data_IF_969220672417
#
_entry.id   IF_969220672417
#
_cell.length_a   1.000
_cell.length_b   1.000
_cell.length_c   1.000
_cell.angle_alpha   90.00
_cell.angle_beta   90.00
_cell.angle_gamma   90.00
#
_symmetry.space_group_name_H-M   'P 1'
#
loop_
_entity.id
_entity.type
_entity.pdbx_description
1 polymer ?
#
# COMPACT_ATOMS: atom_id res chain seq x y z
N UNK A 1 -1.42 -13.52 -45.39
CA UNK A 1 -2.21 -13.73 -44.08
C UNK A 1 -1.40 -12.66 -42.99
N UNK A 2 -2.04 -12.22 -42.51
CA UNK A 2 -2.07 -11.07 -41.70
C UNK A 2 -1.21 -12.07 -39.91
N UNK A 3 -0.31 -12.19 -39.30
CA UNK A 3 -0.65 -12.68 -38.10
C UNK A 3 -1.21 -11.64 -37.45
N UNK A 4 -1.84 -12.54 -36.27
CA UNK A 4 -2.70 -10.85 -35.13
C UNK A 4 -1.71 -10.57 -34.41
N UNK A 5 -1.63 -9.07 -34.05
CA UNK A 5 -0.91 -8.58 -33.51
C UNK A 5 -1.00 -9.19 -32.06
N UNK A 6 0.08 -9.76 -31.49
CA UNK A 6 -0.13 -10.45 -30.09
C UNK A 6 -0.07 -8.90 -29.19
N UNK A 7 -1.29 -8.74 -28.29
CA UNK A 7 -1.38 -7.39 -27.58
C UNK A 7 0.03 -7.46 -26.87
N UNK A 8 0.95 -6.75 -25.99
CA UNK A 8 1.86 -7.04 -25.49
C UNK A 8 1.60 -7.58 -23.94
N UNK A 9 1.83 -8.23 -23.83
CA UNK A 9 1.53 -9.14 -22.37
C UNK A 9 1.84 -8.06 -21.18
N UNK A 10 0.66 -8.02 -20.66
CA UNK A 10 0.82 -7.19 -19.60
C UNK A 10 1.86 -6.98 -18.50
N UNK A 11 2.65 -5.94 -18.32
CA UNK A 11 3.95 -5.80 -17.36
C UNK A 11 3.92 -6.23 -15.90
N UNK A 12 4.68 -7.49 -15.92
CA UNK A 12 4.44 -8.20 -14.34
C UNK A 12 5.56 -8.03 -13.86
N UNK A 13 5.60 -7.99 -12.42
CA UNK A 13 6.45 -7.90 -11.38
C UNK A 13 6.78 -9.39 -10.50
N UNK A 14 7.53 -9.61 -9.29
CA UNK A 14 7.43 -10.55 -8.37
C UNK A 14 6.78 -9.74 -7.15
N UNK A 15 5.92 -10.60 -6.67
CA UNK A 15 5.00 -10.47 -5.25
C UNK A 15 6.29 -10.04 -4.35
N UNK A 16 6.22 -8.91 -3.54
CA UNK A 16 6.76 -8.70 -2.40
C UNK A 16 6.37 -9.02 -1.16
N UNK A 17 7.34 -9.62 -0.46
CA UNK A 17 6.92 -10.48 0.86
C UNK A 17 6.37 -9.50 2.05
N UNK A 18 5.40 -9.79 2.97
CA UNK A 18 5.29 -9.10 3.65
C UNK A 18 6.18 -8.99 5.03
N UNK A 19 6.84 -8.01 4.90
CA UNK A 19 7.92 -8.76 6.11
C UNK A 19 8.60 -6.79 6.16
N UNK A 20 8.40 -6.61 7.33
CA UNK A 20 8.97 -5.02 7.87
C UNK A 20 10.27 -4.95 7.63
N UNK A 21 11.45 -5.77 7.68
CA UNK A 21 12.66 -5.68 7.38
C UNK A 21 12.82 -5.49 5.38
N UNK A 22 12.39 -6.21 5.01
CA UNK A 22 12.13 -5.79 3.32
C UNK A 22 11.85 -4.55 3.32
N UNK A 23 10.60 -4.14 3.34
CA UNK A 23 9.81 -2.83 3.36
C UNK A 23 10.81 -1.74 3.63
N UNK A 24 11.27 -1.79 5.34
CA UNK A 24 12.24 -1.00 5.92
C UNK A 24 13.43 -0.66 4.55
N UNK A 25 14.02 -1.59 4.60
CA UNK A 25 15.54 -1.39 3.60
C UNK A 25 14.64 -0.91 2.05
N UNK A 26 13.50 -1.19 1.77
CA UNK A 26 13.15 -0.75 0.42
C UNK A 26 13.04 0.98 0.33
N UNK A 27 12.41 1.22 1.34
CA UNK A 27 11.92 2.33 1.61
C UNK A 27 13.10 3.52 1.69
N UNK A 28 14.21 3.04 2.66
CA UNK A 28 15.28 3.90 2.86
C UNK A 28 16.17 3.49 2.21
N UNK A 29 16.36 2.90 0.49
CA UNK A 29 16.90 2.83 -0.27
C UNK A 29 16.29 3.86 -1.35
N UNK A 30 15.40 4.45 -1.25
CA UNK A 30 14.44 5.20 -1.95
C UNK A 30 14.32 6.47 -1.53
N UNK A 31 15.06 6.97 0.01
CA UNK A 31 15.06 8.17 0.46
C UNK A 31 14.14 8.56 1.45
N UNK A 32 13.78 7.50 2.48
CA UNK A 32 12.89 7.87 3.82
C UNK A 32 14.46 7.84 4.53
N UNK A 33 14.74 8.67 5.35
CA UNK A 33 16.07 8.30 6.43
C UNK A 33 15.47 7.47 7.12
N UNK A 34 16.22 6.39 7.64
CA UNK A 34 16.32 5.40 8.47
C UNK A 34 15.89 6.02 10.14
N UNK A 35 15.74 6.85 10.33
CA UNK A 35 15.68 7.44 11.87
C UNK A 35 14.59 8.42 11.80
N UNK A 36 13.53 8.18 10.39
CA UNK A 36 12.55 8.75 10.20
C UNK A 36 11.21 7.68 10.60
N UNK A 37 10.51 6.62 9.58
CA UNK A 37 9.85 6.02 10.03
C UNK A 37 10.63 4.44 10.00
N UNK A 38 9.78 3.76 10.49
CA UNK A 38 9.91 1.88 10.51
C UNK A 38 8.47 1.49 9.81
N UNK A 39 8.63 0.41 9.13
CA UNK A 39 7.26 -0.66 9.60
C UNK A 39 8.23 -1.79 10.15
N UNK A 40 6.41 -2.45 11.22
CA UNK A 40 6.55 -2.87 12.30
C UNK A 40 5.14 -3.94 11.85
N UNK A 41 5.99 -5.33 12.26
CA UNK A 41 4.59 -6.27 12.47
C UNK A 41 3.57 -6.05 13.29
N UNK A 42 2.23 -6.17 13.11
CA UNK A 42 0.97 -6.48 13.89
C UNK A 42 0.50 -7.49 14.07
N UNK A 43 1.47 -7.90 15.66
CA UNK A 43 0.98 -9.03 15.85
C UNK A 43 -0.44 -9.40 16.09
N UNK A 44 -1.50 -8.58 16.21
CA UNK A 44 -2.96 -9.22 16.11
C UNK A 44 -3.91 -8.06 16.53
N UNK A 45 -5.31 -7.73 16.50
CA UNK A 45 -5.60 -6.66 16.43
C UNK A 45 -6.46 -6.49 17.83
N UNK A 46 -6.44 -7.35 18.39
CA UNK A 46 -7.05 -7.25 20.06
C UNK A 46 -6.53 -5.64 20.79
N UNK A 47 -6.56 -5.36 21.98
CA UNK A 47 -6.67 -3.91 22.30
C UNK A 47 -4.98 -3.89 22.62
N UNK A 48 -4.64 -4.88 23.43
CA UNK A 48 -3.16 -5.58 23.91
C UNK A 48 -2.21 -5.80 23.00
N UNK A 49 -2.66 -6.25 22.09
CA UNK A 49 -1.48 -6.61 20.86
C UNK A 49 -1.42 -5.14 19.87
N UNK A 50 -2.58 -4.66 19.39
CA UNK A 50 -2.28 -2.92 19.06
C UNK A 50 -1.25 -2.11 20.29
N UNK A 51 -1.10 -2.44 21.38
CA UNK A 51 -0.27 -1.37 22.13
C UNK A 51 0.66 -1.64 22.50
N UNK A 52 1.32 -2.60 21.76
CA UNK A 52 3.03 -2.87 21.02
C UNK A 52 3.15 -2.44 20.26
N UNK A 53 2.38 -2.23 19.61
CA UNK A 53 2.88 -1.04 18.28
C UNK A 53 3.47 0.02 18.45
N UNK A 54 5.10 0.60 17.89
CA UNK A 54 5.32 1.73 18.28
C UNK A 54 4.41 2.75 17.24
N UNK A 55 4.41 3.77 18.47
CA UNK A 55 3.46 5.08 18.00
C UNK A 55 4.59 6.56 17.54
N UNK A 56 3.99 7.45 16.74
CA UNK A 56 2.71 7.13 16.42
C UNK A 56 2.80 6.53 14.45
N UNK A 57 1.63 5.89 14.66
CA UNK A 57 1.42 5.17 13.65
C UNK A 57 0.77 5.96 12.32
N UNK A 58 1.92 6.04 11.25
CA UNK A 58 1.45 6.45 10.10
C UNK A 58 0.54 6.11 8.87
N UNK A 59 0.56 5.09 8.73
CA UNK A 59 -0.15 4.22 7.99
C UNK A 59 -0.09 2.64 8.36
N UNK A 60 -1.01 2.08 7.86
CA UNK A 60 -1.19 0.76 8.22
C UNK A 60 -1.55 -0.47 6.46
N UNK A 61 -0.21 -1.35 6.39
CA UNK A 61 -0.59 -2.52 4.71
C UNK A 61 -1.14 -3.19 5.63
N UNK A 62 -2.08 -3.92 4.79
CA UNK A 62 -2.79 -4.94 4.90
C UNK A 62 -2.65 -6.10 3.81
N UNK A 63 -2.12 -7.15 3.75
CA UNK A 63 -1.74 -8.31 2.82
C UNK A 63 -3.21 -9.47 3.17
N UNK A 64 -3.72 -9.62 2.72
CA UNK A 64 -5.27 -10.74 2.15
C UNK A 64 -5.20 -11.17 0.79
N UNK A 65 -6.09 -12.52 1.26
CA UNK A 65 -6.20 -13.12 0.18
C UNK A 65 -7.56 -12.81 -0.58
N UNK A 66 -7.15 -12.84 -2.03
CA UNK A 66 -8.01 -12.60 -3.48
C UNK A 66 -8.98 -13.85 -3.64
N UNK A 67 -10.07 -13.97 -2.78
CA UNK A 67 -11.19 -15.14 -2.83
C UNK A 67 -12.61 -14.00 -4.51
N UNK A 68 -13.06 -15.35 -4.53
CA UNK A 68 -13.77 -14.66 -6.02
C UNK A 68 -15.25 -14.15 -5.00
N UNK A 69 -15.23 -14.43 -3.60
CA UNK A 69 -16.37 -13.37 -2.64
C UNK A 69 -15.69 -12.30 -3.09
N UNK A 70 -14.30 -12.12 -2.65
CA UNK A 70 -13.58 -10.29 -2.41
C UNK A 70 -13.67 -9.46 -3.75
N UNK A 71 -13.25 -10.81 -4.68
CA UNK A 71 -13.47 -9.80 -5.95
C UNK A 71 -15.09 -9.67 -6.53
N UNK A 72 -15.79 -9.98 -6.26
CA UNK A 72 -17.64 -9.76 -6.55
C UNK A 72 -17.59 -8.71 -5.42
N UNK A 73 -17.11 -8.70 -3.93
CA UNK A 73 -17.46 -6.93 -3.27
C UNK A 73 -16.85 -5.89 -4.00
N UNK A 74 -15.31 -6.11 -4.50
CA UNK A 74 -14.52 -5.11 -5.35
C UNK A 74 -15.41 -4.53 -6.45
N UNK A 75 -16.08 -5.41 -7.15
CA UNK A 75 -16.73 -5.17 -7.97
C UNK A 75 -18.11 -4.19 -7.65
N UNK A 76 -18.69 -4.61 -6.97
CA UNK A 76 -19.76 -4.11 -6.76
C UNK A 76 -19.21 -3.08 -5.98
N UNK A 77 -18.72 -2.51 -5.03
CA UNK A 77 -17.79 -0.90 -4.28
C UNK A 77 -17.70 -0.38 -5.66
N UNK A 78 -17.27 -0.59 -6.65
CA UNK A 78 -16.22 0.43 -7.75
C UNK A 78 -17.51 0.96 -8.67
N UNK A 79 -18.97 -0.18 -8.69
CA UNK A 79 -20.25 0.26 -9.20
C UNK A 79 -20.80 1.52 -8.56
N UNK A 80 -21.01 1.07 -7.16
CA UNK A 80 -21.93 2.14 -6.51
C UNK A 80 -20.94 3.40 -6.46
N UNK A 81 -19.73 3.70 -6.18
CA UNK A 81 -18.92 4.45 -6.23
C UNK A 81 -18.34 5.45 -7.24
N UNK A 82 -19.23 5.52 -8.49
CA UNK A 82 -18.89 5.81 -9.57
C UNK A 82 -19.53 7.62 -9.36
N UNK A 83 -20.53 7.59 -8.30
CA UNK A 83 -21.57 8.54 -8.38
C UNK A 83 -20.93 9.82 -7.69
N UNK A 84 -19.35 9.66 -6.41
CA UNK A 84 -18.98 10.67 -5.91
C UNK A 84 -17.76 10.99 -6.00
N UNK A 85 -17.36 11.90 -7.48
CA UNK A 85 -15.67 11.93 -7.22
C UNK A 85 -15.60 13.33 -6.55
N UNK A 86 -15.59 13.36 -4.88
CA UNK A 86 -15.15 14.39 -4.67
C UNK A 86 -13.62 14.42 -5.16
N UNK A 87 -13.10 15.89 -5.39
CA UNK A 87 -11.39 15.75 -4.93
C UNK A 87 -11.44 15.77 -4.08
N UNK A 88 -10.50 14.39 -3.68
CA UNK A 88 -10.02 14.57 -2.39
C UNK A 88 -8.63 14.64 -2.47
N UNK A 89 -8.08 15.15 -1.33
CA UNK A 89 -6.35 15.41 -0.83
C UNK A 89 -5.37 14.22 -0.65
N UNK A 90 -6.32 12.84 -0.94
CA UNK A 90 -5.78 11.64 -0.90
C UNK A 90 -4.78 11.66 -1.83
N UNK A 91 -3.13 10.75 -1.76
CA UNK A 91 -2.63 10.54 -3.02
C UNK A 91 -3.25 9.08 -3.01
N UNK A 92 -3.41 8.96 -4.66
CA UNK A 92 -4.01 7.69 -4.95
C UNK A 92 -3.82 7.16 -6.40
N UNK A 93 -3.30 6.01 -6.49
CA UNK A 93 -2.83 5.79 -7.62
C UNK A 93 -3.29 4.14 -8.25
N UNK A 94 -4.00 4.14 -9.15
CA UNK A 94 -4.22 2.57 -10.20
C UNK A 94 -2.58 1.76 -10.05
N UNK A 95 -3.40 0.54 -10.36
CA UNK A 95 -2.56 -0.66 -10.29
C UNK A 95 -2.09 -1.00 -11.66
N UNK A 96 -1.70 -0.90 -12.29
CA UNK A 96 -1.43 -1.23 -14.03
C UNK A 96 -0.87 -2.78 -14.22
N UNK A 97 0.62 -2.57 -13.13
CA UNK A 97 1.38 -3.89 -13.08
C UNK A 97 1.05 -4.87 -12.23
N UNK A 98 1.11 -6.20 -12.72
CA UNK A 98 0.69 -7.45 -11.93
C UNK A 98 1.93 -7.46 -11.07
N UNK A 99 1.20 -8.01 -9.67
CA UNK A 99 2.50 -7.84 -8.37
C UNK A 99 2.90 -6.63 -7.79
N UNK A 100 2.80 -5.90 -8.19
CA UNK A 100 3.25 -4.63 -7.87
C UNK A 100 2.45 -3.75 -6.52
N UNK A 101 1.51 -4.89 -6.33
CA UNK A 101 0.59 -4.23 -5.32
C UNK A 101 1.86 -3.68 -3.55
N UNK A 102 2.62 -4.36 -3.18
CA UNK A 102 3.43 -3.88 -2.57
C UNK A 102 3.73 -2.87 -2.56
N UNK A 103 4.17 -2.27 -3.61
CA UNK A 103 4.71 -1.12 -3.73
C UNK A 103 3.99 -0.32 -4.28
N UNK A 104 2.98 -0.52 -4.65
CA UNK A 104 2.22 0.37 -4.80
C UNK A 104 1.54 0.46 -3.53
N UNK A 105 1.38 -0.22 -2.34
CA UNK A 105 0.82 -0.36 -0.61
C UNK A 105 1.56 0.92 0.03
N UNK A 106 2.75 1.15 -0.05
CA UNK A 106 3.92 1.72 0.24
C UNK A 106 4.37 2.92 -0.92
N UNK A 107 3.62 3.58 -1.64
CA UNK A 107 3.68 4.80 -1.86
C UNK A 107 2.39 5.10 -2.01
N UNK A 108 1.52 4.70 -1.47
CA UNK A 108 -0.19 5.02 -1.05
C UNK A 108 0.25 5.31 0.19
N UNK A 109 0.99 4.84 1.42
CA UNK A 109 1.40 4.82 2.43
C UNK A 109 2.58 6.10 2.73
N UNK A 110 3.25 6.04 1.95
CA UNK A 110 4.15 7.26 1.95
C UNK A 110 3.94 8.80 1.32
N UNK A 111 2.88 8.83 0.67
CA UNK A 111 2.66 9.50 -0.58
C UNK A 111 1.46 10.20 0.15
N UNK A 112 0.82 9.81 1.29
CA UNK A 112 -0.60 10.31 1.90
C UNK A 112 0.51 10.98 3.18
N UNK A 113 1.69 10.84 3.61
CA UNK A 113 2.39 11.28 4.91
C UNK A 113 3.52 12.01 4.53
N UNK A 114 3.85 12.60 3.49
CA UNK A 114 4.27 13.29 2.91
C UNK A 114 4.53 15.09 3.63
N UNK A 115 3.45 15.36 4.58
CA UNK A 115 3.41 16.54 5.32
C UNK A 115 4.49 15.88 6.63
N UNK A 116 4.11 15.19 7.21
CA UNK A 116 4.52 14.45 8.47
C UNK A 116 5.83 14.19 8.58
N UNK A 117 6.38 13.33 7.65
CA UNK A 117 8.14 13.41 7.06
C UNK A 117 8.66 13.73 6.47
N UNK A 118 9.93 13.96 6.24
CA UNK A 118 11.18 14.47 5.79
C UNK A 118 11.70 13.65 4.58
N UNK A 119 11.35 13.89 3.26
CA UNK A 119 11.92 12.97 2.62
C UNK A 119 13.30 13.29 2.10
N UNK A 120 14.57 12.36 1.91
CA UNK A 120 15.85 13.13 1.44
C UNK A 120 15.81 14.27 0.62
N UNK A 121 15.89 15.13 -0.02
CA UNK A 121 15.85 15.57 -0.42
C UNK A 121 16.60 15.43 -1.91
N UNK A 122 15.91 15.10 -3.15
CA UNK A 122 16.80 14.76 -4.78
C UNK A 122 16.74 13.69 -4.46
N UNK A 123 16.39 13.12 -3.30
CA UNK A 123 15.92 11.28 -3.28
C UNK A 123 15.13 10.91 -4.64
N UNK A 124 14.71 9.61 -4.60
CA UNK A 124 13.94 8.76 -5.76
C UNK A 124 12.12 8.97 -5.11
N UNK A 125 12.07 9.25 -3.75
CA UNK A 125 10.92 9.26 -3.57
C UNK A 125 10.35 10.88 -3.57
N UNK A 126 11.20 11.69 -3.01
CA UNK A 126 11.86 13.04 -3.51
C UNK A 126 11.34 13.60 -4.75
N UNK A 127 12.00 12.94 -5.72
CA UNK A 127 11.21 13.43 -6.92
C UNK A 127 10.24 12.60 -7.95
N UNK A 128 9.76 11.35 -7.34
CA UNK A 128 8.52 10.56 -7.75
C UNK A 128 7.48 11.63 -7.37
N UNK A 129 7.32 11.85 -5.75
CA UNK A 129 6.01 12.64 -5.59
C UNK A 129 5.50 14.21 -6.29
N UNK A 130 7.02 14.73 -6.53
CA UNK A 130 6.84 15.82 -6.92
C UNK A 130 6.41 16.17 -8.24
N UNK A 131 6.83 14.60 -9.19
CA UNK A 131 6.58 14.49 -10.67
C UNK A 131 5.06 14.19 -10.87
N UNK A 132 4.46 13.26 -9.25
CA UNK A 132 3.41 12.74 -9.89
C UNK A 132 2.11 13.61 -8.82
N UNK A 133 2.31 14.81 -8.51
CA UNK A 133 1.49 15.44 -7.53
C UNK A 133 0.46 16.11 -8.23
N UNK A 134 0.37 16.43 -9.67
CA UNK A 134 -0.73 16.68 -10.06
C UNK A 134 -1.30 15.68 -11.24
N UNK A 135 -0.93 14.93 -11.07
CA UNK A 135 -1.53 13.85 -12.02
C UNK A 135 -2.35 13.21 -11.46
N UNK A 136 -3.46 12.59 -12.39
CA UNK A 136 -4.65 11.62 -11.81
C UNK A 136 -4.56 10.13 -11.35
N UNK A 137 -4.69 9.29 -11.45
CA UNK A 137 -4.61 7.67 -10.95
C UNK A 137 -3.91 7.27 -11.79
N UNK A 138 -4.62 7.00 -13.08
CA UNK A 138 -3.97 6.41 -14.43
C UNK A 138 -2.73 7.21 -14.92
N UNK A 139 -2.61 8.62 -14.72
CA UNK A 139 -1.38 8.79 -15.18
C UNK A 139 -0.18 8.79 -13.92
N UNK A 140 -0.30 8.66 -12.82
CA UNK A 140 0.14 8.54 -11.57
C UNK A 140 1.03 6.62 -11.81
N UNK A 141 -0.15 5.75 -12.22
CA UNK A 141 0.39 4.39 -12.62
C UNK A 141 0.74 4.44 -13.65
N UNK A 142 0.95 4.95 -15.04
CA UNK A 142 1.27 5.04 -16.46
C UNK A 142 2.59 5.80 -16.09
N UNK A 143 2.86 6.35 -15.08
CA UNK A 143 4.46 6.79 -14.51
C UNK A 143 5.06 5.79 -14.27
N UNK A 144 4.70 5.11 -13.07
CA UNK A 144 5.17 3.93 -12.44
C UNK A 144 5.57 3.27 -13.15
N UNK A 145 4.70 2.75 -13.84
CA UNK A 145 5.21 1.66 -15.56
C UNK A 145 6.53 1.70 -15.91
N UNK A 146 6.77 3.05 -16.48
CA UNK A 146 8.03 3.34 -17.01
C UNK A 146 8.73 3.30 -16.31
N UNK A 147 8.91 3.46 -14.76
CA UNK A 147 10.26 3.67 -14.23
C UNK A 147 10.98 3.14 -13.57
N UNK A 148 12.00 2.65 -14.34
CA UNK A 148 13.24 1.78 -14.56
C UNK A 148 13.76 1.56 -13.19
N UNK A 149 13.57 2.72 -12.64
CA UNK A 149 14.55 2.91 -10.74
C UNK A 149 13.34 2.41 -10.06
N UNK A 150 12.26 2.52 -10.07
CA UNK A 150 11.66 1.85 -9.20
C UNK A 150 11.59 0.26 -9.36
N UNK A 151 11.31 0.02 -10.97
CA UNK A 151 11.38 -1.57 -11.04
C UNK A 151 12.43 -2.11 -11.06
N UNK A 152 13.97 -1.57 -10.78
CA UNK A 152 15.06 -2.31 -10.00
C UNK A 152 15.09 -2.80 -8.87
N UNK A 153 14.73 -1.00 -8.03
CA UNK A 153 14.36 -1.49 -6.43
C UNK A 153 13.23 -2.23 -5.73
N UNK A 154 12.49 -2.50 -6.31
CA UNK A 154 11.09 -3.50 -5.94
C UNK A 154 11.69 -4.81 -6.32
N UNK A 155 12.58 -4.91 -7.62
CA UNK A 155 13.06 -6.69 -7.95
C UNK A 155 14.08 -7.00 -7.06
N UNK A 156 15.01 -5.71 -5.94
CA UNK A 156 15.82 -6.10 -5.34
C UNK A 156 15.32 -6.45 -4.13
N UNK A 157 13.96 -5.81 -3.63
CA UNK A 157 13.28 -6.31 -2.60
C UNK A 157 12.40 -7.44 -2.50
N UNK A 158 11.57 -7.74 -3.59
CA UNK A 158 11.52 -9.21 -3.71
C UNK A 158 12.16 -9.85 -3.68
N UNK A 159 13.20 -10.18 -3.89
CA UNK A 159 14.59 -11.02 -3.87
C UNK A 159 15.30 -11.05 -2.36
N UNK A 160 15.13 -10.46 -1.88
CA UNK A 160 15.52 -10.16 -0.52
C UNK A 160 14.72 -10.52 0.50
N UNK A 161 13.35 -11.04 0.76
CA UNK A 161 12.78 -12.07 1.57
C UNK A 161 13.56 -13.16 1.98
N UNK A 162 12.69 -13.83 3.24
CA UNK A 162 12.75 -15.29 3.94
C UNK A 162 12.36 -16.12 2.68
N UNK A 163 11.47 -16.15 1.92
CA UNK A 163 11.01 -17.22 1.07
C UNK A 163 11.23 -17.08 -0.59
N UNK A 164 11.32 -17.79 -0.93
CA UNK A 164 11.31 -17.73 -2.79
C UNK A 164 10.52 -17.13 -3.15
N UNK A 165 10.50 -16.03 -4.22
CA UNK A 165 9.25 -15.20 -4.62
C UNK A 165 8.33 -16.50 -5.39
N UNK A 166 7.05 -16.68 -5.91
CA UNK A 166 6.27 -16.78 -6.99
C UNK A 166 6.09 -16.19 -6.96
N UNK A 167 5.13 -16.36 -8.93
CA UNK A 167 4.68 -15.70 -9.61
C UNK A 167 3.35 -15.69 -9.10
N UNK A 168 2.94 -16.62 -9.05
CA UNK A 168 1.60 -17.47 -8.82
C UNK A 168 0.95 -16.54 -7.40
N UNK A 169 0.79 -15.45 -7.30
CA UNK A 169 -0.10 -15.39 -5.41
C UNK A 169 -1.66 -14.96 -5.98
N UNK A 170 -2.30 -15.27 -4.79
CA UNK A 170 -3.51 -15.10 -4.24
C UNK A 170 -3.46 -14.04 -3.58
N UNK A 171 -2.61 -13.50 -3.01
CA UNK A 171 -2.66 -12.63 -1.91
C UNK A 171 -2.53 -10.75 -2.60
N UNK A 172 -2.83 -9.76 -1.87
CA UNK A 172 -3.24 -8.69 -2.05
C UNK A 172 -2.57 -7.74 -1.18
N UNK A 173 -1.39 -6.68 -1.42
CA UNK A 173 -1.61 -5.53 -0.28
C UNK A 173 -2.67 -4.70 -0.27
N UNK A 174 -3.39 -3.69 0.33
CA UNK A 174 -3.83 -2.31 0.43
C UNK A 174 -3.84 -1.22 1.52
N UNK A 175 -3.36 -0.05 1.55
CA UNK A 175 -3.08 0.71 2.52
C UNK A 175 -4.24 1.48 2.88
N UNK A 176 -4.07 1.62 4.25
CA UNK A 176 -4.94 2.40 5.52
C UNK A 176 -4.33 3.77 5.78
N UNK A 177 -4.59 4.57 5.88
CA UNK A 177 -4.29 5.91 6.07
C UNK A 177 -5.21 6.95 6.38
N UNK A 178 -5.17 8.02 7.56
CA UNK A 178 -5.69 8.96 7.43
C UNK A 178 -5.78 10.41 7.38
N UNK A 179 -6.61 10.73 6.16
CA UNK A 179 -6.14 12.26 5.53
C UNK A 179 -7.31 12.90 5.94
N UNK A 180 -6.63 14.12 5.88
CA UNK A 180 -8.33 15.57 6.69
C UNK A 180 -9.08 14.73 7.79
N UNK A 181 -8.76 13.94 8.51
CA UNK A 181 -9.66 13.16 9.84
C UNK A 181 -10.50 12.20 9.13
N UNK A 182 -10.21 11.61 8.47
CA UNK A 182 -10.92 10.27 7.75
C UNK A 182 -9.68 8.99 7.24
N UNK A 183 -10.24 8.15 7.96
CA UNK A 183 -9.60 6.63 8.04
C UNK A 183 -10.12 6.57 6.21
N UNK A 184 -9.16 6.43 5.07
CA UNK A 184 -8.89 6.33 3.82
C UNK A 184 -8.59 4.06 3.83
N UNK A 185 -9.43 3.29 2.94
CA UNK A 185 -8.77 2.30 2.28
C UNK A 185 -8.26 2.64 0.84
N UNK A 186 -6.92 2.17 0.38
CA UNK A 186 -6.09 2.53 -0.76
C UNK A 186 -6.02 1.34 -1.40
N UNK A 187 -6.74 1.16 -2.00
CA UNK A 187 -6.79 -0.41 -2.84
C UNK A 187 -6.45 0.25 -4.68
N UNK A 188 -5.61 -0.09 -5.31
CA UNK A 188 -4.56 0.28 -6.61
C UNK A 188 -5.61 -0.43 -7.22
N UNK A 189 -6.36 -1.63 -7.32
CA UNK A 189 -7.38 -1.97 -7.95
C UNK A 189 -8.55 -1.21 -8.01
N UNK A 190 -9.34 -1.00 -6.89
CA UNK A 190 -10.47 -0.07 -6.77
C UNK A 190 -10.30 1.33 -7.90
N UNK A 191 -11.77 1.78 -7.86
CA UNK A 191 -11.86 2.91 -8.81
C UNK A 191 -11.50 4.07 -8.02
N UNK A 192 -11.29 4.62 -6.62
CA UNK A 192 -10.69 4.84 -6.06
C UNK A 192 -10.61 5.18 -4.38
N UNK A 193 -10.52 6.10 -3.38
CA UNK A 193 -10.35 5.75 -2.21
C UNK A 193 -11.17 5.35 -1.67
N UNK A 194 -11.80 4.53 -0.73
CA UNK A 194 -13.01 4.11 -0.08
C UNK A 194 -12.74 4.67 1.79
N UNK A 195 -13.45 5.91 1.53
CA UNK A 195 -13.74 6.20 3.37
C UNK A 195 -14.86 5.34 4.00
N UNK A 196 -13.67 5.25 5.23
CA UNK A 196 -14.61 3.98 6.29
C UNK A 196 -14.87 4.96 7.14
N UNK A 197 -14.76 6.42 7.28
CA UNK A 197 -15.17 7.55 8.22
C UNK A 197 -14.52 7.73 9.10
N UNK A 198 -14.60 8.63 10.05
CA UNK A 198 -13.44 9.52 11.14
C UNK A 198 -12.51 8.83 11.96
N UNK A 199 -11.42 9.42 11.19
CA UNK A 199 -9.91 8.59 12.26
C UNK A 199 -9.40 9.89 12.63
N UNK A 200 -7.71 9.53 13.39
CA UNK A 200 -7.03 10.60 13.64
C UNK A 200 -5.52 10.08 13.97
N UNK A 201 -4.17 10.67 13.79
CA UNK A 201 -3.62 10.22 14.26
C UNK A 201 -2.76 9.16 15.34
N UNK A 202 -3.53 9.73 16.12
CA UNK A 202 -3.55 9.24 17.36
C UNK A 202 -4.89 7.66 17.42
N UNK A 203 -5.66 7.55 16.36
CA UNK A 203 -7.04 6.17 16.57
C UNK A 203 -6.36 5.33 15.21
N UNK A 204 -5.70 5.45 14.30
CA UNK A 204 -5.49 5.04 12.80
C UNK A 204 -5.42 3.75 13.02
N UNK A 205 -4.24 3.48 13.86
CA UNK A 205 -4.05 1.69 13.77
C UNK A 205 -5.61 1.19 14.70
N UNK A 206 -6.48 1.49 15.48
CA UNK A 206 -7.40 0.84 15.95
C UNK A 206 -8.61 0.72 14.68
N UNK A 207 -8.96 2.26 14.20
CA UNK A 207 -9.81 1.78 13.10
C UNK A 207 -9.71 1.54 12.16
N UNK A 208 -7.94 1.22 11.51
CA UNK A 208 -7.81 0.44 10.51
C UNK A 208 -8.13 -1.09 11.31
N UNK A 209 -7.92 -1.26 12.16
CA UNK A 209 -8.21 -3.20 12.44
C UNK A 209 -9.40 -3.21 12.39
N UNK A 210 -10.13 -2.48 13.02
CA UNK A 210 -11.65 -2.56 13.17
C UNK A 210 -12.54 -2.98 11.82
N UNK A 211 -11.85 -2.64 10.68
CA UNK A 211 -11.99 -2.46 9.27
C UNK A 211 -11.43 -4.16 9.07
N UNK A 212 -10.25 -3.95 8.70
CA UNK A 212 -9.86 -5.55 8.85
C UNK A 212 -9.91 -6.78 9.85
N UNK A 213 -10.78 -6.56 10.67
CA UNK A 213 -11.15 -7.55 11.45
C UNK A 213 -12.55 -7.72 10.49
N UNK A 214 -12.92 -7.28 10.14
CA UNK A 214 -14.37 -6.96 9.32
C UNK A 214 -13.96 -8.10 7.97
N UNK A 215 -12.71 -7.53 7.44
CA UNK A 215 -12.19 -8.03 6.05
C UNK A 215 -11.97 -9.65 6.53
N UNK A 216 -11.78 -9.94 7.23
CA UNK A 216 -11.03 -11.40 7.79
C UNK A 216 -11.94 -12.38 8.29
N UNK A 217 -13.58 -11.68 9.13
CA UNK A 217 -14.19 -12.05 9.21
C UNK A 217 -15.18 -12.91 7.84
N UNK A 218 -14.87 -12.20 6.71
CA UNK A 218 -15.64 -12.64 5.46
C UNK A 218 -14.84 -13.94 5.06
N UNK A 219 -13.47 -13.59 5.39
CA UNK A 219 -12.91 -15.24 4.50
C UNK A 219 -12.58 -16.15 5.87
N UNK A 220 -13.28 -16.81 6.82
CA UNK A 220 -13.22 -17.45 7.77
C UNK A 220 -12.29 -18.48 7.56
N UNK A 221 -12.39 -19.08 6.68
CA UNK A 221 -11.11 -20.37 6.18
C UNK A 221 -9.88 -20.20 6.07
N UNK A 222 -9.79 -18.96 5.79
CA UNK A 222 -8.21 -18.75 5.72
C UNK A 222 -7.25 -17.92 6.80
N UNK A 223 -6.14 -18.24 6.31
CA UNK A 223 -4.84 -17.70 7.48
C UNK A 223 -4.08 -17.02 6.91
N UNK A 224 -4.26 -16.89 5.55
CA UNK A 224 -3.27 -16.04 5.15
C UNK A 224 -3.52 -14.52 4.83
N UNK A 225 -3.12 -13.96 6.13
CA UNK A 225 -3.94 -12.81 6.55
C UNK A 225 -1.95 -12.20 7.18
N UNK A 226 -1.78 -10.64 6.55
CA UNK A 226 -0.88 -10.31 8.04
C UNK A 226 -0.66 -8.56 7.59
N UNK A 227 -0.65 -7.63 8.88
CA UNK A 227 -1.00 -6.44 9.02
C UNK A 227 0.80 -5.71 9.52
N UNK A 228 1.30 -4.60 8.50
CA UNK A 228 2.31 -3.89 9.00
C UNK A 228 1.88 -2.96 9.02
N UNK A 229 2.58 -2.24 10.17
CA UNK A 229 2.06 -0.63 10.62
C UNK A 229 3.53 -0.26 10.35
N UNK A 230 3.10 0.83 9.55
CA UNK A 230 5.17 1.96 9.39
C UNK A 230 4.22 3.27 10.32
N UNK A 231 5.36 3.16 11.13
CA UNK A 231 5.65 3.89 12.46
C UNK A 231 6.98 4.80 12.28
N UNK A 232 6.62 6.51 13.52
CA UNK A 232 7.50 7.47 13.32
C UNK A 232 8.92 6.38 14.18
N UNK A 233 10.38 6.55 13.93
CA UNK A 233 11.07 5.91 14.85
C UNK A 233 11.05 6.88 15.90
N UNK A 234 11.51 6.25 17.27
CA UNK A 234 11.17 6.84 18.42
C UNK A 234 12.48 7.77 18.34
N UNK A 235 12.34 8.92 18.84
CA UNK A 235 13.69 9.83 19.00
C UNK A 235 14.72 9.26 19.56
N UNK A 236 15.99 8.75 19.52
CA UNK A 236 16.77 8.03 20.12
C UNK A 236 17.49 9.23 20.98
N UNK A 237 17.02 9.32 22.51
CA UNK A 237 17.49 10.10 23.61
C UNK A 237 18.88 10.18 23.52
#
# INVERSE_FOLDING_TARGET
MATPEESPAAKRWLPLEANPDVMNQFLWNLGIPETVTECCDVYGLDDELLAIVPQPVLAVLFLYPITSQTEEERLHQDNEKRVSAMRSKVYFMKQTVGNACGTIGLLHSVGNITSEIKLQEGSFLDRFFKSTATMDPLERAAFLEKDVEMEVAHSVAASAGETEASDNVDTHFICFTCVDGELYELDGRKSGPVSHGPSSPSSLLQDAAKVIKGMIQKNPESLNFNVIALTKVAATV
#
